data_IF_656156465798
#
_entry.id   IF_656156465798
#
_cell.length_a   1.000
_cell.length_b   1.000
_cell.length_c   1.000
_cell.angle_alpha   90.00
_cell.angle_beta   90.00
_cell.angle_gamma   90.00
#
_symmetry.space_group_name_H-M   'P 1'
#
loop_
_entity.id
_entity.type
_entity.pdbx_description
1 polymer ?
#
# COMPACT_ATOMS: atom_id res chain seq x y z
N UNK A 1 -3.23 -26.02 5.89
CA UNK A 1 -2.35 -26.12 4.83
C UNK A 1 -2.67 -24.27 4.38
N UNK A 2 -1.57 -24.06 4.38
CA UNK A 2 -1.78 -22.11 3.54
C UNK A 2 -2.04 -22.48 2.09
N UNK A 3 -3.11 -22.02 1.70
CA UNK A 3 -3.74 -22.25 0.22
C UNK A 3 -2.17 -21.31 -0.21
N UNK A 4 -2.32 -22.02 -1.66
CA UNK A 4 -0.82 -21.63 -2.78
C UNK A 4 -0.75 -20.14 -3.23
N UNK A 5 -2.35 -19.80 -2.68
CA UNK A 5 -2.63 -18.81 -3.66
C UNK A 5 -3.81 -17.83 -2.38
N UNK A 6 -3.33 -16.92 -2.26
CA UNK A 6 -5.00 -16.11 -1.68
C UNK A 6 -4.72 -14.60 -2.21
N UNK A 7 -6.24 -14.06 -2.15
CA UNK A 7 -6.44 -12.50 -2.77
C UNK A 7 -6.81 -11.75 -1.67
N UNK A 8 -6.25 -10.55 -1.81
CA UNK A 8 -7.15 -9.78 -0.76
C UNK A 8 -7.74 -8.31 -0.88
N UNK A 9 -8.20 -7.65 -0.95
CA UNK A 9 -8.55 -6.30 -1.13
C UNK A 9 -8.81 -5.61 0.64
N UNK A 10 -8.19 -4.47 0.30
CA UNK A 10 -8.21 -3.86 1.31
C UNK A 10 -8.42 -2.25 1.50
N UNK A 11 -8.92 -1.44 2.17
CA UNK A 11 -9.62 -0.48 2.23
C UNK A 11 -8.78 0.40 3.33
N UNK A 12 -7.86 1.49 3.80
CA UNK A 12 -7.44 2.69 4.96
C UNK A 12 -8.51 3.83 4.54
N UNK A 13 -8.36 4.42 5.82
CA UNK A 13 -8.69 5.62 5.42
C UNK A 13 -8.26 6.36 6.62
N UNK A 14 -7.55 7.75 7.12
CA UNK A 14 -7.33 8.70 8.12
C UNK A 14 -7.29 9.99 7.41
N UNK A 15 -6.48 10.67 8.97
CA UNK A 15 -6.34 11.70 8.74
C UNK A 15 -4.80 11.62 8.91
N UNK A 16 -3.85 12.59 8.33
CA UNK A 16 -2.32 12.62 8.61
C UNK A 16 -1.77 13.43 9.82
N UNK A 17 -0.88 13.11 10.46
CA UNK A 17 -0.51 13.72 11.84
C UNK A 17 -0.77 15.26 11.64
N UNK A 18 -1.17 15.35 12.87
CA UNK A 18 -1.11 17.23 13.14
C UNK A 18 -1.93 17.75 12.31
N UNK A 19 -3.46 16.81 12.18
CA UNK A 19 -4.84 17.82 11.54
C UNK A 19 -4.13 18.19 9.89
N UNK A 20 -3.69 17.07 9.20
CA UNK A 20 -3.33 17.10 7.91
C UNK A 20 -4.12 16.96 6.97
N UNK A 21 -4.36 16.48 5.68
CA UNK A 21 -5.14 16.32 5.01
C UNK A 21 -5.63 14.81 5.12
N UNK A 22 -7.24 14.63 5.29
CA UNK A 22 -7.61 12.99 5.32
C UNK A 22 -7.02 12.69 3.94
N UNK A 23 -7.05 10.80 3.86
CA UNK A 23 -6.50 10.15 2.85
C UNK A 23 -7.08 8.66 2.98
N UNK A 24 -7.06 8.34 1.55
CA UNK A 24 -7.67 6.93 1.66
C UNK A 24 -6.98 6.05 0.58
N UNK A 25 -6.46 4.68 1.13
CA UNK A 25 -6.09 3.81 0.68
C UNK A 25 -6.87 2.44 -0.43
N UNK A 26 -6.60 2.15 -1.19
CA UNK A 26 -7.19 1.16 -1.81
C UNK A 26 -6.30 0.22 -2.41
N UNK A 27 -6.26 -1.22 -1.97
CA UNK A 27 -5.16 -2.10 -2.03
C UNK A 27 -6.35 -3.35 -2.58
N UNK A 28 -6.04 -4.01 -3.99
CA UNK A 28 -6.14 -4.90 -4.20
C UNK A 28 -4.92 -5.81 -4.30
N UNK A 29 -4.84 -7.06 -4.38
CA UNK A 29 -3.53 -8.08 -4.84
C UNK A 29 -3.91 -9.77 -4.28
N UNK A 30 -2.92 -10.08 -5.01
CA UNK A 30 -2.45 -11.81 -4.91
C UNK A 30 -1.27 -11.90 -4.37
N UNK A 31 -1.11 -12.86 -2.96
CA UNK A 31 -0.14 -13.51 -2.98
C UNK A 31 -0.30 -15.38 -3.06
N UNK A 32 1.47 -15.59 -3.43
CA UNK A 32 1.21 -16.84 -4.18
C UNK A 32 2.32 -17.13 -2.71
N UNK A 33 2.16 -18.72 -2.21
CA UNK A 33 3.76 -19.75 -1.80
C UNK A 33 4.17 -20.00 -2.68
N UNK A 34 4.84 -19.78 -3.36
CA UNK A 34 6.03 -20.37 -3.90
C UNK A 34 7.09 -21.95 -3.34
N UNK A 35 6.90 -21.27 -1.85
CA UNK A 35 7.45 -22.74 -1.20
C UNK A 35 6.97 -22.42 0.45
N UNK A 36 7.30 -23.24 1.46
CA UNK A 36 6.87 -22.94 2.89
C UNK A 36 7.69 -21.75 3.55
N UNK A 37 8.75 -21.27 2.82
CA UNK A 37 9.46 -19.74 3.32
C UNK A 37 9.22 -19.14 2.44
N UNK A 38 8.82 -18.93 1.42
CA UNK A 38 9.16 -18.06 0.25
C UNK A 38 7.35 -17.86 -0.32
N UNK A 39 7.20 -16.55 -0.56
CA UNK A 39 6.16 -16.02 -0.74
C UNK A 39 6.46 -14.79 -1.74
N UNK A 40 5.33 -14.49 -2.75
CA UNK A 40 5.63 -13.96 -3.92
C UNK A 40 4.06 -12.95 -3.84
N UNK A 41 4.32 -11.69 -3.56
CA UNK A 41 3.13 -10.72 -3.76
C UNK A 41 3.05 -9.31 -5.03
N UNK A 42 1.88 -9.42 -5.40
CA UNK A 42 1.40 -8.45 -6.60
C UNK A 42 0.28 -7.65 -5.76
N UNK A 43 0.03 -6.26 -5.82
CA UNK A 43 -0.78 -5.29 -5.31
C UNK A 43 -0.84 -4.06 -6.05
N UNK A 44 -2.19 -3.89 -6.32
CA UNK A 44 -2.17 -2.48 -6.68
C UNK A 44 -2.76 -1.70 -5.79
N UNK A 45 -2.14 -0.63 -5.58
CA UNK A 45 -2.50 0.09 -4.30
C UNK A 45 -2.79 1.63 -5.31
N UNK A 46 -4.06 2.20 -5.04
CA UNK A 46 -4.76 3.53 -5.24
C UNK A 46 -4.72 4.33 -4.04
N UNK A 47 -3.78 5.23 -3.92
CA UNK A 47 -3.58 6.32 -3.21
C UNK A 47 -4.49 7.59 -3.23
N UNK A 48 -5.43 8.18 -2.48
CA UNK A 48 -6.00 9.29 -2.66
C UNK A 48 -6.17 10.39 -1.19
N UNK A 49 -4.97 11.40 -1.38
CA UNK A 49 -5.16 12.72 -0.49
C UNK A 49 -6.29 13.65 -0.82
N UNK A 50 -7.28 13.96 0.20
CA UNK A 50 -7.84 15.48 0.23
C UNK A 50 -7.30 16.61 -0.48
N UNK A 51 -7.34 17.36 -1.18
CA UNK A 51 -6.72 18.24 -1.81
C UNK A 51 -5.66 17.76 -2.84
N UNK A 52 -5.88 16.29 -3.28
CA UNK A 52 -4.67 16.29 -4.34
C UNK A 52 -3.06 16.50 -4.15
N UNK A 53 -2.88 17.24 -3.79
CA UNK A 53 -1.36 17.07 -3.61
C UNK A 53 -1.24 18.26 -2.38
N UNK A 54 -0.17 17.48 -1.52
CA UNK A 54 -0.07 17.72 -0.16
C UNK A 54 1.63 17.78 0.25
N UNK A 55 1.91 18.87 0.79
CA UNK A 55 3.15 18.98 1.59
C UNK A 55 2.83 18.94 2.84
N UNK A 56 3.47 17.60 3.58
CA UNK A 56 3.25 17.08 4.79
C UNK A 56 4.68 17.31 5.55
N UNK A 57 5.18 17.93 5.34
CA UNK A 57 6.82 18.39 6.06
C UNK A 57 7.66 19.46 5.69
N UNK A 58 7.30 20.75 5.19
CA UNK A 58 7.92 22.18 4.63
C UNK A 58 9.75 22.01 4.59
N UNK A 59 10.01 21.21 5.58
CA UNK A 59 11.56 20.81 5.76
C UNK A 59 12.17 19.42 5.56
N UNK A 60 11.42 18.91 5.12
CA UNK A 60 11.71 17.44 4.22
C UNK A 60 11.32 17.41 2.61
N UNK A 61 10.45 18.43 2.18
CA UNK A 61 9.69 18.82 0.52
C UNK A 61 8.90 17.18 0.30
N UNK A 62 8.24 16.55 1.17
CA UNK A 62 8.10 15.17 1.24
C UNK A 62 6.44 15.73 0.76
N UNK A 63 5.88 15.73 -0.59
CA UNK A 63 4.58 15.64 -0.96
C UNK A 63 3.87 14.44 -1.22
N UNK A 64 2.73 14.16 -0.64
CA UNK A 64 1.71 13.15 -0.56
C UNK A 64 0.90 13.66 -2.05
N UNK A 65 0.92 12.68 -2.28
CA UNK A 65 -0.17 12.76 -3.92
C UNK A 65 -1.23 11.68 -4.21
N UNK A 66 -2.11 11.92 -5.00
CA UNK A 66 -2.57 11.34 -5.78
C UNK A 66 -2.18 10.53 -6.47
N UNK A 67 -2.22 8.64 -6.36
CA UNK A 67 -1.06 7.55 -7.09
C UNK A 67 -1.75 6.35 -6.86
N UNK A 68 -1.22 6.03 -8.29
CA UNK A 68 -1.57 4.67 -8.18
C UNK A 68 -0.33 3.33 -8.10
N UNK A 69 -0.15 2.89 -7.44
CA UNK A 69 1.64 1.97 -7.15
C UNK A 69 1.69 0.85 -7.60
N UNK A 70 1.95 0.09 -8.46
CA UNK A 70 1.70 -1.56 -8.35
C UNK A 70 3.33 -2.07 -7.99
N UNK A 71 2.83 -2.95 -7.07
CA UNK A 71 3.89 -3.28 -6.47
C UNK A 71 4.25 -5.14 -6.49
N UNK A 72 5.39 -5.51 -6.47
CA UNK A 72 5.69 -6.69 -6.62
C UNK A 72 6.80 -6.88 -5.43
N UNK A 73 6.76 -7.86 -4.67
CA UNK A 73 7.69 -8.24 -3.94
C UNK A 73 7.68 -9.72 -3.71
N UNK A 74 8.72 -9.92 -2.96
CA UNK A 74 9.40 -11.54 -2.83
C UNK A 74 10.13 -11.24 -1.60
N UNK A 75 9.27 -12.21 -0.79
CA UNK A 75 9.68 -12.26 0.59
C UNK A 75 10.69 -13.76 1.08
N UNK A 76 11.37 -13.93 1.61
CA UNK A 76 12.29 -15.31 2.16
C UNK A 76 12.10 -15.34 3.36
N UNK A 77 11.88 -16.22 4.31
CA UNK A 77 11.98 -16.22 5.68
C UNK A 77 12.93 -17.14 5.86
N UNK A 78 13.89 -17.42 6.83
CA UNK A 78 15.23 -18.25 7.12
C UNK A 78 14.77 -18.88 8.64
#
# INVERSE_FOLDING_TARGET
MTPPLSVFALAEWGTYKGGGPSYTVYSIGAKYALSANTLLKAALNAYSVGGGIVTTSPLSGLQLSNAQVFQVELQRSF
#
